data_IF_214080205928
#
_entry.id   IF_214080205928
#
_cell.length_a   1.000
_cell.length_b   1.000
_cell.length_c   1.000
_cell.angle_alpha   90.00
_cell.angle_beta   90.00
_cell.angle_gamma   90.00
#
_symmetry.space_group_name_H-M   'P 1'
#
loop_
_entity.id
_entity.type
_entity.pdbx_description
1 polymer ?
#
# COMPACT_ATOMS: atom_id res chain seq x y z
N UNK A 1 73.46 -27.83 -3.72
CA UNK A 1 72.53 -27.33 -3.15
C UNK A 1 72.01 -26.09 -3.79
N UNK A 2 71.47 -26.72 -5.18
CA UNK A 2 70.25 -26.03 -6.40
C UNK A 2 68.99 -26.75 -6.45
N UNK A 3 68.98 -27.71 -5.70
CA UNK A 3 67.62 -28.46 -5.74
C UNK A 3 66.95 -27.98 -5.39
N UNK A 4 67.42 -28.02 -3.78
CA UNK A 4 66.52 -27.58 -2.43
C UNK A 4 65.69 -25.87 -2.61
N UNK A 5 66.28 -25.03 -3.47
CA UNK A 5 65.70 -24.20 -3.79
C UNK A 5 64.33 -23.97 -4.90
N UNK A 6 64.86 -24.70 -5.46
CA UNK A 6 63.63 -25.16 -6.77
C UNK A 6 62.75 -25.64 -6.18
N UNK A 7 62.19 -26.49 -5.22
CA UNK A 7 61.68 -27.56 -4.32
C UNK A 7 60.93 -26.56 -3.85
N UNK A 8 61.49 -25.11 -3.13
CA UNK A 8 60.61 -24.14 -2.25
C UNK A 8 59.71 -23.35 -2.85
N UNK A 9 60.34 -22.97 -4.47
CA UNK A 9 59.77 -21.98 -4.84
C UNK A 9 58.64 -22.44 -5.99
N UNK A 10 58.70 -23.93 -6.17
CA UNK A 10 57.61 -24.29 -6.22
C UNK A 10 56.50 -24.87 -5.64
N UNK A 11 56.56 -25.16 -4.16
CA UNK A 11 55.89 -25.18 -3.22
C UNK A 11 55.41 -23.58 -2.10
N UNK A 12 56.19 -22.54 -2.96
CA UNK A 12 55.42 -21.56 -2.76
C UNK A 12 54.61 -20.65 -4.00
N UNK A 13 54.75 -21.41 -5.10
CA UNK A 13 53.92 -21.23 -6.24
C UNK A 13 52.80 -21.53 -6.11
N UNK A 14 52.96 -23.31 -5.55
CA UNK A 14 51.45 -24.24 -5.19
C UNK A 14 50.37 -23.57 -4.23
N UNK A 15 51.11 -23.17 -3.19
CA UNK A 15 50.29 -22.04 -1.97
C UNK A 15 50.14 -21.02 -2.37
N UNK A 16 50.22 -20.22 -3.64
CA UNK A 16 49.47 -19.32 -4.38
C UNK A 16 48.43 -19.11 -4.88
N UNK A 17 49.13 -20.83 -5.50
CA UNK A 17 47.36 -21.29 -6.41
C UNK A 17 46.38 -21.84 -5.74
N UNK A 18 46.46 -21.83 -4.70
CA UNK A 18 45.00 -22.59 -3.70
C UNK A 18 43.94 -21.51 -4.03
N UNK A 19 42.57 -21.94 -4.57
CA UNK A 19 41.72 -21.00 -5.20
C UNK A 19 41.27 -20.06 -4.45
N UNK A 20 41.63 -18.43 -4.66
CA UNK A 20 40.82 -17.57 -4.72
C UNK A 20 39.56 -17.43 -5.12
N UNK A 21 38.90 -18.69 -5.69
CA UNK A 21 37.56 -18.90 -5.88
C UNK A 21 36.59 -19.46 -4.27
N UNK A 22 37.50 -19.56 -3.25
CA UNK A 22 36.08 -19.31 -2.35
C UNK A 22 36.22 -18.17 -1.39
N UNK A 23 36.61 -17.06 -1.91
CA UNK A 23 36.24 -15.80 -2.09
C UNK A 23 35.34 -15.39 -2.77
N UNK A 24 34.40 -15.80 -3.13
CA UNK A 24 32.97 -15.86 -3.94
C UNK A 24 32.51 -14.55 -2.49
N UNK A 25 32.38 -13.53 -2.46
CA UNK A 25 31.23 -13.29 -1.51
C UNK A 25 30.19 -13.99 -0.79
N UNK A 26 30.43 -15.06 0.05
CA UNK A 26 29.45 -15.25 0.72
C UNK A 26 28.12 -14.12 0.53
N UNK A 27 26.77 -14.04 -0.43
CA UNK A 27 26.08 -13.15 -0.20
C UNK A 27 25.65 -13.08 1.12
N UNK A 28 25.95 -12.16 1.61
CA UNK A 28 25.83 -11.91 2.99
C UNK A 28 23.93 -12.21 2.81
N UNK A 29 23.16 -13.14 2.99
CA UNK A 29 21.86 -13.02 2.85
C UNK A 29 21.62 -12.42 4.11
N UNK A 30 20.52 -11.38 4.11
CA UNK A 30 19.93 -10.43 5.06
C UNK A 30 19.48 -11.45 5.87
N UNK A 31 19.52 -10.73 7.40
CA UNK A 31 19.48 -11.51 8.69
C UNK A 31 18.07 -11.61 8.73
N UNK A 32 17.47 -10.29 8.05
CA UNK A 32 15.61 -10.39 8.44
C UNK A 32 15.42 -10.32 6.91
N UNK A 33 14.48 -10.88 6.20
CA UNK A 33 13.96 -10.87 4.86
C UNK A 33 12.57 -10.39 5.30
N UNK A 34 11.79 -9.20 4.65
CA UNK A 34 10.36 -8.88 3.95
C UNK A 34 10.19 -9.53 3.03
N UNK A 35 9.36 -10.57 3.28
CA UNK A 35 8.53 -11.53 2.34
C UNK A 35 7.29 -11.24 2.58
N UNK A 36 6.38 -10.41 1.82
CA UNK A 36 5.04 -10.02 1.94
C UNK A 36 3.96 -10.48 1.09
N UNK A 37 2.98 -10.90 1.34
CA UNK A 37 1.71 -11.26 0.68
C UNK A 37 0.43 -10.31 0.74
N UNK A 38 0.00 -9.96 -0.49
CA UNK A 38 -1.45 -8.93 -0.36
C UNK A 38 -2.50 -9.72 -0.28
N UNK A 39 -3.48 -9.00 0.46
CA UNK A 39 -4.65 -9.74 0.60
C UNK A 39 -5.37 -8.41 0.58
N UNK A 40 -6.52 -8.77 -0.70
CA UNK A 40 -7.59 -7.56 -1.01
C UNK A 40 -8.38 -8.19 -0.83
N UNK A 41 -9.39 -7.06 -0.91
CA UNK A 41 -10.90 -6.93 -0.61
C UNK A 41 -11.43 -6.45 -2.23
N UNK A 42 -10.94 -5.69 -2.66
CA UNK A 42 -11.57 -4.99 -3.91
C UNK A 42 -11.96 -5.35 -4.80
N UNK A 43 -10.99 -6.92 -5.07
CA UNK A 43 -11.61 -8.30 -6.17
C UNK A 43 -12.89 -8.41 -5.83
N UNK A 44 -13.40 -8.85 -4.76
CA UNK A 44 -14.90 -9.48 -4.29
C UNK A 44 -14.64 -10.69 -3.90
N UNK A 45 -13.24 -11.05 -3.59
CA UNK A 45 -13.66 -12.17 -3.10
C UNK A 45 -13.84 -12.99 -1.89
N UNK A 46 -14.48 -11.83 -0.81
CA UNK A 46 -15.34 -12.22 0.27
C UNK A 46 -16.61 -11.72 0.13
N UNK A 47 -17.24 -11.14 -1.43
CA UNK A 47 -18.29 -11.08 -1.51
C UNK A 47 -19.45 -12.50 -0.98
N UNK A 48 -20.33 -12.73 -0.52
CA UNK A 48 -21.44 -13.38 -0.32
C UNK A 48 -20.88 -14.28 0.54
N UNK A 49 -19.71 -14.23 1.33
CA UNK A 49 -19.56 -15.03 2.41
C UNK A 49 -20.00 -14.73 3.89
N UNK A 50 -20.03 -15.81 4.94
CA UNK A 50 -20.54 -15.40 6.13
C UNK A 50 -19.15 -15.49 7.19
N UNK A 51 -19.29 -14.74 8.10
CA UNK A 51 -18.06 -14.53 8.93
C UNK A 51 -17.73 -15.84 9.20
N UNK A 52 -17.83 -17.47 9.52
CA UNK A 52 -17.07 -18.02 9.59
C UNK A 52 -16.58 -18.77 8.48
N UNK A 53 -17.76 -18.87 7.37
CA UNK A 53 -16.56 -19.11 5.78
C UNK A 53 -15.65 -18.33 5.41
N UNK A 54 -15.80 -16.97 5.84
CA UNK A 54 -14.70 -16.09 5.24
C UNK A 54 -13.29 -15.69 6.34
N UNK A 55 -13.34 -16.32 7.73
CA UNK A 55 -12.88 -16.60 8.84
C UNK A 55 -11.68 -18.17 8.56
N UNK A 56 -12.33 -19.03 7.73
CA UNK A 56 -11.47 -20.36 7.59
C UNK A 56 -10.89 -19.45 5.71
N UNK A 57 -11.53 -19.22 5.37
CA UNK A 57 -10.94 -18.41 3.42
C UNK A 57 -9.84 -17.99 4.11
N UNK A 58 -9.69 -17.07 5.07
CA UNK A 58 -8.41 -16.43 5.61
C UNK A 58 -7.24 -17.03 5.87
N UNK A 59 -7.98 -18.35 7.20
CA UNK A 59 -7.05 -19.12 7.79
C UNK A 59 -6.21 -19.67 7.10
N UNK A 60 -6.79 -20.37 5.70
CA UNK A 60 -6.66 -21.42 5.18
C UNK A 60 -5.43 -20.28 3.84
N UNK A 61 -5.72 -19.64 3.81
CA UNK A 61 -4.44 -18.38 2.95
C UNK A 61 -3.43 -18.62 3.54
N UNK A 62 -3.55 -18.03 5.29
CA UNK A 62 -2.32 -17.61 5.95
C UNK A 62 -1.80 -18.78 6.18
N UNK A 63 -1.76 -20.18 6.14
CA UNK A 63 -1.46 -21.31 6.50
C UNK A 63 -0.69 -21.47 5.21
N UNK A 64 -1.10 -21.78 4.07
CA UNK A 64 -0.62 -21.81 3.06
C UNK A 64 0.85 -20.33 2.72
N UNK A 65 0.24 -19.48 2.97
CA UNK A 65 1.15 -18.50 2.87
C UNK A 65 2.49 -18.84 3.49
N UNK A 66 2.22 -19.06 4.90
CA UNK A 66 3.34 -19.70 5.89
C UNK A 66 4.18 -20.69 5.42
N UNK A 67 3.53 -21.93 4.76
CA UNK A 67 4.34 -22.97 4.40
C UNK A 67 5.27 -22.49 3.22
N UNK A 68 4.79 -21.07 2.29
CA UNK A 68 6.25 -20.63 1.21
C UNK A 68 6.91 -19.84 2.11
N UNK A 69 6.77 -19.19 3.29
CA UNK A 69 7.56 -18.50 4.19
C UNK A 69 7.90 -16.91 3.84
N UNK A 70 6.59 -16.93 3.41
CA UNK A 70 6.16 -15.28 3.93
C UNK A 70 5.80 -15.24 5.27
N UNK A 71 6.44 -13.60 5.96
CA UNK A 71 6.33 -13.41 6.95
C UNK A 71 5.75 -11.82 7.33
N UNK A 72 5.23 -11.41 6.22
CA UNK A 72 4.09 -10.15 6.52
C UNK A 72 3.01 -10.09 5.17
N UNK A 73 1.92 -10.15 5.87
CA UNK A 73 0.27 -9.83 5.38
C UNK A 73 0.39 -8.51 5.16
N UNK A 74 -0.25 -8.14 3.58
CA UNK A 74 -0.56 -6.71 3.40
C UNK A 74 -2.06 -6.91 3.31
N UNK A 75 -2.86 -6.65 3.98
CA UNK A 75 -4.47 -6.72 4.19
C UNK A 75 -5.30 -5.34 4.20
N UNK A 76 -5.69 -5.64 2.72
CA UNK A 76 -6.75 -4.40 2.25
C UNK A 76 -7.91 -4.16 3.48
N UNK A 77 -7.88 -2.65 4.24
CA UNK A 77 -8.66 -2.49 5.18
C UNK A 77 -9.52 -1.27 5.18
N UNK A 78 -9.00 -1.03 3.96
CA UNK A 78 -9.98 0.39 3.49
C UNK A 78 -9.73 0.78 1.82
N UNK A 79 -10.76 -0.04 1.13
CA UNK A 79 -11.16 0.38 -0.34
C UNK A 79 -11.46 1.18 -1.03
N UNK A 80 -12.80 1.83 -0.22
CA UNK A 80 -14.02 2.86 -1.04
C UNK A 80 -14.60 3.86 -0.24
N UNK A 81 -13.28 4.24 0.91
CA UNK A 81 -13.62 5.28 2.24
C UNK A 81 -14.48 4.30 2.84
N UNK A 82 -14.37 3.37 3.26
CA UNK A 82 -15.18 2.21 4.10
C UNK A 82 -13.83 1.71 4.34
N UNK A 83 -14.88 0.40 5.77
CA UNK A 83 -13.78 -0.23 6.60
C UNK A 83 -14.12 -1.96 6.66
N UNK A 84 -13.31 -2.65 6.75
CA UNK A 84 -13.17 -3.90 7.42
C UNK A 84 -12.65 -4.47 8.78
N UNK A 85 -13.16 -2.93 9.37
CA UNK A 85 -12.60 -3.16 10.72
C UNK A 85 -13.50 -1.95 11.49
N UNK A 86 -14.21 -2.31 12.57
CA UNK A 86 -14.86 -1.10 13.55
C UNK A 86 -14.25 -0.07 13.35
N UNK A 87 -14.60 0.68 12.53
CA UNK A 87 -14.31 2.31 12.34
C UNK A 87 -14.84 3.19 13.29
N UNK A 88 -14.55 4.07 13.68
CA UNK A 88 -15.11 5.56 14.35
C UNK A 88 -15.14 6.46 13.53
N UNK A 89 -15.25 6.65 12.20
CA UNK A 89 -15.18 7.41 11.26
C UNK A 89 -15.84 7.25 9.66
N UNK A 90 -16.32 5.82 9.21
CA UNK A 90 -16.00 5.30 8.06
C UNK A 90 -17.06 4.16 7.89
N UNK A 91 -18.10 4.08 7.14
CA UNK A 91 -18.89 3.01 7.25
C UNK A 91 -18.38 1.40 7.52
N UNK A 92 -19.31 0.45 7.63
CA UNK A 92 -18.63 -1.23 6.92
C UNK A 92 -18.47 -0.76 5.30
N UNK A 93 -17.64 -1.79 5.21
CA UNK A 93 -17.55 -2.04 3.67
C UNK A 93 -18.67 -2.92 2.75
N UNK A 94 -18.38 -2.72 1.91
CA UNK A 94 -19.55 -3.58 1.25
C UNK A 94 -19.13 -5.11 0.48
N UNK A 95 -17.62 -4.62 0.79
CA UNK A 95 -17.09 -6.15 0.32
C UNK A 95 -17.08 -7.00 1.45
N UNK A 96 -17.10 -6.73 2.93
CA UNK A 96 -17.32 -7.80 3.86
C UNK A 96 -18.62 -8.15 3.49
N UNK A 97 -19.75 -7.71 3.57
CA UNK A 97 -21.38 -7.80 3.93
C UNK A 97 -22.09 -8.15 2.72
N UNK A 98 -21.98 -7.21 1.43
CA UNK A 98 -22.43 -7.15 0.06
C UNK A 98 -23.06 -5.45 0.34
N UNK A 99 -23.33 -4.88 1.53
CA UNK A 99 -24.12 -3.52 1.64
C UNK A 99 -23.39 -2.65 2.71
N UNK A 100 -22.82 -1.65 1.95
CA UNK A 100 -21.82 -0.69 2.59
C UNK A 100 -22.54 -0.03 3.92
N UNK A 101 -21.88 -0.03 5.29
CA UNK A 101 -22.58 0.58 5.98
C UNK A 101 -23.32 -1.11 6.77
N UNK A 102 -23.19 -1.74 6.72
CA UNK A 102 -23.88 -2.86 7.31
C UNK A 102 -22.90 -3.87 7.96
N UNK A 103 -22.87 -3.98 9.33
CA UNK A 103 -21.68 -4.63 9.81
C UNK A 103 -21.54 -6.21 9.77
N UNK A 104 -21.17 -7.06 9.69
CA UNK A 104 -21.08 -7.91 9.81
C UNK A 104 -21.83 -9.02 10.83
N UNK A 105 -22.72 -10.40 10.19
CA UNK A 105 -23.23 -10.87 11.34
C UNK A 105 -23.42 -12.65 11.24
N UNK A 106 -22.74 -13.28 12.08
CA UNK A 106 -22.18 -12.58 13.70
C UNK A 106 -20.78 -11.45 13.12
N UNK A 107 -21.78 -10.61 14.70
CA UNK A 107 -20.30 -9.64 14.80
C UNK A 107 -18.72 -9.98 15.19
N UNK A 108 -17.82 -9.19 14.09
CA UNK A 108 -16.56 -9.66 14.40
C UNK A 108 -15.29 -8.13 14.26
N UNK A 109 -14.16 -8.30 14.37
CA UNK A 109 -13.78 -7.21 13.31
C UNK A 109 -12.51 -8.31 13.00
N UNK A 110 -12.72 -7.62 11.27
CA UNK A 110 -11.64 -8.47 10.77
C UNK A 110 -10.22 -8.29 10.82
N UNK A 111 -9.81 -6.76 11.15
CA UNK A 111 -8.68 -6.30 11.22
C UNK A 111 -7.99 -7.02 12.43
N UNK A 112 -8.77 -6.84 13.79
CA UNK A 112 -8.47 -7.20 14.86
C UNK A 112 -8.04 -9.11 14.73
N UNK A 113 -9.13 -9.71 14.32
CA UNK A 113 -9.12 -11.03 14.02
C UNK A 113 -7.67 -11.39 12.96
N UNK A 114 -7.57 -10.68 11.79
CA UNK A 114 -6.23 -10.81 10.88
C UNK A 114 -4.61 -10.45 11.80
N UNK A 115 -4.82 -9.67 12.42
CA UNK A 115 -3.42 -8.72 13.34
C UNK A 115 -3.40 -10.12 14.62
N UNK A 116 -4.39 -11.05 15.21
CA UNK A 116 -4.03 -12.08 16.02
C UNK A 116 -3.85 -13.37 15.40
N UNK A 117 -4.34 -13.86 14.01
CA UNK A 117 -4.09 -14.86 13.23
C UNK A 117 -2.85 -14.62 12.23
N UNK A 118 -2.52 -13.58 12.66
CA UNK A 118 -1.09 -13.16 11.69
C UNK A 118 -0.08 -13.68 12.88
N UNK A 119 -0.19 -12.97 13.99
CA UNK A 119 0.58 -13.02 14.88
C UNK A 119 1.02 -14.21 15.50
N UNK A 120 -0.16 -15.33 15.67
CA UNK A 120 0.02 -16.31 16.23
C UNK A 120 0.68 -17.42 15.12
N UNK A 121 0.72 -16.95 14.40
CA UNK A 121 1.85 -17.62 12.96
C UNK A 121 2.94 -16.98 12.61
N UNK A 122 3.47 -15.96 13.87
CA UNK A 122 4.84 -15.15 13.47
C UNK A 122 5.00 -14.57 12.50
N UNK A 123 3.75 -13.65 11.60
CA UNK A 123 3.75 -12.76 10.75
C UNK A 123 3.36 -11.52 11.01
N UNK A 124 4.10 -10.56 10.66
CA UNK A 124 3.89 -8.70 10.71
C UNK A 124 1.82 -9.22 9.78
N UNK A 125 1.08 -8.10 10.31
CA UNK A 125 0.33 -7.30 9.72
C UNK A 125 0.19 -5.77 9.38
N UNK A 126 0.29 -5.77 7.99
CA UNK A 126 0.43 -4.54 7.46
C UNK A 126 -1.02 -4.08 7.02
N UNK A 127 -2.01 -3.47 7.69
CA UNK A 127 -3.19 -2.69 7.16
C UNK A 127 -2.96 -1.83 5.97
N UNK A 128 -3.36 -2.60 4.85
CA UNK A 128 -3.41 -1.84 3.34
C UNK A 128 -4.56 -0.62 3.30
N UNK A 129 -4.58 0.43 2.78
CA UNK A 129 -5.70 1.45 2.48
C UNK A 129 -5.54 2.16 1.26
N UNK A 130 -6.29 2.47 0.61
CA UNK A 130 -6.50 3.25 -0.45
C UNK A 130 -6.72 4.32 -0.17
N UNK A 131 -6.04 5.61 -0.26
CA UNK A 131 -6.55 6.87 0.50
C UNK A 131 -7.55 7.86 0.10
N UNK A 132 -7.23 7.89 -1.34
CA UNK A 132 -8.37 8.69 -2.64
C UNK A 132 -9.37 8.03 -2.87
N UNK A 133 -9.30 6.50 -3.32
CA UNK A 133 -11.18 5.99 -3.81
C UNK A 133 -11.90 6.27 -2.92
N UNK A 134 -12.83 6.88 -3.42
CA UNK A 134 -14.09 6.66 -2.34
C UNK A 134 -15.31 5.52 -3.16
N UNK A 135 -15.46 5.57 -3.98
CA UNK A 135 -16.10 4.69 -5.34
C UNK A 135 -15.24 4.33 -6.12
N UNK A 136 -15.57 2.79 -6.34
CA UNK A 136 -15.35 2.45 -7.61
C UNK A 136 -16.73 2.20 -8.80
N UNK A 137 -16.42 1.80 -9.89
CA UNK A 137 -17.56 1.38 -11.10
C UNK A 137 -18.74 0.29 -10.38
N UNK A 138 -18.32 -0.60 -9.79
CA UNK A 138 -19.32 -1.71 -9.42
C UNK A 138 -19.81 -0.65 -8.16
N UNK A 139 -19.83 0.00 -7.38
CA UNK A 139 -20.28 0.37 -6.29
C UNK A 139 -21.85 1.61 -6.53
N UNK A 140 -22.97 0.76 -6.15
CA UNK A 140 -24.38 1.16 -6.95
C UNK A 140 -24.75 1.94 -5.75
N UNK A 141 -24.64 1.99 -4.35
CA UNK A 141 -25.48 2.97 -3.39
C UNK A 141 -23.93 2.92 -2.34
N UNK A 142 -24.12 3.94 -1.80
CA UNK A 142 -23.18 4.59 -0.64
C UNK A 142 -23.76 4.25 0.57
N UNK A 143 -23.19 4.13 1.57
CA UNK A 143 -24.02 4.57 3.51
C UNK A 143 -24.19 6.09 3.30
N UNK A 144 -25.00 6.35 4.16
CA UNK A 144 -25.80 7.93 4.29
C UNK A 144 -24.46 8.00 5.02
N UNK A 145 -23.54 7.65 5.72
CA UNK A 145 -22.73 8.23 6.64
C UNK A 145 -21.10 8.40 5.68
N UNK A 146 -21.13 7.48 4.52
CA UNK A 146 -19.86 7.42 3.80
C UNK A 146 -19.50 9.44 3.44
N UNK A 147 -18.38 9.73 3.30
CA UNK A 147 -17.71 10.65 2.84
C UNK A 147 -18.38 11.50 1.42
N UNK A 148 -18.50 10.77 0.67
CA UNK A 148 -18.95 11.39 -0.74
C UNK A 148 -20.51 11.87 -0.39
N UNK A 149 -20.97 11.31 0.23
CA UNK A 149 -22.59 11.50 0.52
C UNK A 149 -22.22 12.75 1.75
N UNK A 150 -21.69 12.96 2.68
CA UNK A 150 -21.80 14.02 3.69
C UNK A 150 -21.16 15.11 3.52
N UNK A 151 -20.24 15.00 1.90
CA UNK A 151 -19.34 16.34 2.03
C UNK A 151 -19.07 15.63 0.24
N UNK A 152 -20.10 15.93 -0.69
CA UNK A 152 -20.28 16.18 -1.78
C UNK A 152 -18.76 16.72 -2.60
N UNK A 153 -18.73 17.90 -1.93
CA UNK A 153 -17.57 18.86 -2.19
C UNK A 153 -16.29 18.55 -2.68
N UNK A 154 -15.77 17.38 -1.30
CA UNK A 154 -14.89 16.59 -1.61
C UNK A 154 -14.08 15.71 -2.25
N UNK A 155 -15.13 15.43 -3.18
CA UNK A 155 -15.14 14.30 -4.24
C UNK A 155 -15.15 15.04 -5.24
N UNK A 156 -14.42 14.34 -6.69
CA UNK A 156 -15.01 14.91 -7.84
C UNK A 156 -15.12 13.32 -8.43
N UNK A 157 -15.78 13.19 -9.85
CA UNK A 157 -16.48 12.10 -10.57
C UNK A 157 -15.27 11.89 -11.48
N UNK A 158 -14.86 10.73 -11.72
CA UNK A 158 -13.58 10.58 -13.00
C UNK A 158 -14.14 9.08 -13.44
N UNK A 159 -14.71 9.19 -15.02
CA UNK A 159 -14.63 7.55 -15.34
C UNK A 159 -15.01 6.49 -14.58
N UNK A 160 -16.68 6.86 -13.87
CA UNK A 160 -17.27 6.33 -12.99
C UNK A 160 -16.66 6.02 -11.76
N UNK A 161 -15.70 6.23 -11.27
CA UNK A 161 -14.98 6.41 -10.11
C UNK A 161 -15.62 7.78 -9.16
N UNK A 162 -15.64 7.62 -7.60
CA UNK A 162 -15.56 8.81 -7.10
C UNK A 162 -14.26 8.40 -6.56
N UNK A 163 -13.42 10.08 -6.26
CA UNK A 163 -12.14 10.19 -5.96
C UNK A 163 -12.33 11.10 -4.59
N UNK A 164 -11.83 10.79 -3.59
CA UNK A 164 -11.43 12.31 -2.89
C UNK A 164 -10.61 12.87 -3.47
N UNK A 165 -10.95 14.29 -3.64
CA UNK A 165 -9.47 15.53 -4.50
C UNK A 165 -8.76 15.85 -4.01
N UNK A 166 -7.34 15.48 -4.14
CA UNK A 166 -5.72 15.36 -3.53
C UNK A 166 -5.37 16.52 -3.20
N UNK A 167 -6.24 17.42 -3.90
CA UNK A 167 -5.89 19.19 -3.72
C UNK A 167 -6.27 19.57 -2.61
N UNK A 168 -7.62 18.98 -2.25
CA UNK A 168 -8.11 19.30 -0.47
C UNK A 168 -7.48 19.23 0.21
N UNK A 169 -7.00 19.67 1.12
CA UNK A 169 -5.98 19.49 2.11
C UNK A 169 -7.10 18.79 3.53
N UNK A 170 -8.42 19.24 3.87
CA UNK A 170 -9.46 18.60 4.36
C UNK A 170 -9.27 17.20 4.06
N UNK A 171 -9.23 16.50 3.17
CA UNK A 171 -9.27 14.88 2.25
C UNK A 171 -7.78 14.43 3.73
N UNK A 172 -6.43 15.40 3.38
CA UNK A 172 -5.50 14.87 3.59
C UNK A 172 -5.79 14.68 5.49
N UNK A 173 -6.40 15.82 6.09
CA UNK A 173 -6.41 15.82 7.19
C UNK A 173 -7.74 14.79 7.55
N UNK A 174 -8.38 14.41 6.80
CA UNK A 174 -9.33 13.49 6.97
C UNK A 174 -8.37 11.95 7.15
N UNK A 175 -7.94 11.71 6.23
CA UNK A 175 -7.27 10.63 6.45
C UNK A 175 -6.18 10.52 6.98
N UNK A 176 -5.30 11.59 7.58
CA UNK A 176 -4.88 11.23 8.62
C UNK A 176 -5.35 10.80 9.87
N UNK A 177 -6.46 10.96 10.15
CA UNK A 177 -7.99 10.93 11.33
C UNK A 177 -7.68 9.15 11.09
N UNK A 178 -8.41 8.62 9.70
CA UNK A 178 -8.52 7.82 9.41
C UNK A 178 -7.40 6.34 9.94
N UNK A 179 -6.01 6.79 9.66
CA UNK A 179 -4.80 5.93 10.07
C UNK A 179 -4.30 6.33 11.45
N UNK A 180 -4.27 7.65 11.78
CA UNK A 180 -4.15 7.73 13.37
C UNK A 180 -4.76 7.12 14.11
N UNK A 181 -6.74 6.63 13.91
CA UNK A 181 -7.66 5.44 14.55
C UNK A 181 -7.05 4.31 14.60
N UNK A 182 -6.73 4.04 13.34
CA UNK A 182 -6.31 2.55 12.65
C UNK A 182 -4.91 2.04 13.83
N UNK A 183 -3.94 3.08 13.41
CA UNK A 183 -2.49 2.57 14.41
C UNK A 183 -2.59 2.54 16.00
N UNK A 184 -3.60 3.80 16.45
CA UNK A 184 -3.98 3.86 17.93
C UNK A 184 -4.06 2.69 18.53
N UNK A 185 -5.30 2.21 17.99
CA UNK A 185 -6.24 1.11 18.61
C UNK A 185 -5.99 0.09 18.21
N UNK A 186 -5.26 -0.43 17.42
CA UNK A 186 -4.72 -1.75 16.56
C UNK A 186 -3.54 -1.74 16.52
N UNK A 187 -3.51 -3.71 17.03
CA UNK A 187 -1.76 -3.97 16.78
C UNK A 187 -1.05 -4.20 15.94
N UNK A 188 -1.04 -3.27 14.88
CA UNK A 188 -0.57 -3.68 13.51
C UNK A 188 0.65 -3.18 13.65
N UNK A 189 2.03 -4.14 12.55
CA UNK A 189 3.09 -3.91 12.35
C UNK A 189 3.31 -3.19 11.66
N UNK A 190 2.62 -2.26 10.22
CA UNK A 190 2.72 -1.74 9.37
C UNK A 190 1.29 -0.81 8.90
N UNK A 191 1.58 0.36 8.19
CA UNK A 191 0.29 0.57 7.46
C UNK A 191 0.74 0.71 6.09
N UNK A 192 -0.15 0.70 5.25
CA UNK A 192 0.71 0.66 3.85
C UNK A 192 -0.19 1.20 2.88
N UNK A 193 0.00 1.74 1.76
CA UNK A 193 -0.64 2.34 0.32
C UNK A 193 -0.01 2.39 -0.45
N UNK A 194 -0.62 2.01 -1.44
CA UNK A 194 -0.45 1.37 -3.20
C UNK A 194 -0.42 2.70 -3.78
N UNK A 195 -0.51 2.61 -5.40
CA UNK A 195 0.07 3.58 -5.85
C UNK A 195 -1.31 4.76 -6.53
N UNK A 196 -2.44 4.26 -5.91
CA UNK A 196 -3.66 5.49 -6.56
C UNK A 196 -3.77 6.63 -5.45
N UNK A 197 -3.11 7.03 -5.73
CA UNK A 197 -3.78 8.63 -5.74
C UNK A 197 -4.27 9.62 -6.12
N UNK A 198 -3.64 10.33 -7.33
CA UNK A 198 -4.95 10.25 -8.70
C UNK A 198 -5.35 9.31 -9.38
N UNK A 199 -6.52 9.50 -9.97
CA UNK A 199 -6.94 8.74 -11.05
C UNK A 199 -5.78 8.46 -12.42
N UNK A 200 -6.10 6.93 -12.83
CA UNK A 200 -5.44 6.99 -14.06
C UNK A 200 -5.56 7.99 -15.46
N UNK A 201 -5.28 8.00 -15.75
CA UNK A 201 -5.32 8.91 -17.00
C UNK A 201 -6.21 8.42 -18.11
N UNK A 202 -7.94 9.07 -18.29
CA UNK A 202 -8.28 8.71 -19.26
C UNK A 202 -8.24 9.70 -20.91
N UNK A 203 -7.75 8.79 -21.72
CA UNK A 203 -7.68 10.14 -23.19
C UNK A 203 -8.95 10.81 -23.34
N UNK A 204 -8.62 12.20 -23.31
CA UNK A 204 -9.82 13.18 -23.92
C UNK A 204 -10.44 13.29 -22.65
N UNK A 205 -9.96 12.92 -21.09
CA UNK A 205 -10.92 13.19 -19.86
C UNK A 205 -9.87 13.80 -18.62
N UNK A 206 -10.05 15.37 -18.76
CA UNK A 206 -9.21 16.35 -18.04
C UNK A 206 -9.33 15.96 -16.44
N UNK A 207 -8.68 15.75 -15.66
CA UNK A 207 -8.94 15.59 -14.07
C UNK A 207 -9.83 16.61 -13.70
N UNK A 208 -10.80 16.63 -13.16
CA UNK A 208 -11.77 17.80 -13.04
C UNK A 208 -11.29 18.66 -11.62
N UNK A 209 -9.92 18.48 -11.00
CA UNK A 209 -9.35 19.25 -10.35
C UNK A 209 -9.11 20.95 -10.39
N UNK A 210 -9.54 21.81 -11.17
CA UNK A 210 -9.28 22.88 -11.44
C UNK A 210 -10.08 23.87 -10.66
N UNK A 211 -10.53 23.36 -10.02
CA UNK A 211 -11.58 24.45 -8.65
C UNK A 211 -10.43 24.46 -7.50
N UNK A 212 -9.58 23.16 -7.28
CA UNK A 212 -8.92 22.91 -5.97
C UNK A 212 -7.58 23.53 -6.56
N UNK A 213 -7.19 23.59 -7.77
CA UNK A 213 -5.37 24.16 -8.10
C UNK A 213 -6.17 25.80 -8.00
N UNK A 214 -7.43 25.99 -8.58
CA UNK A 214 -7.49 27.71 -8.85
C UNK A 214 -7.21 28.47 -6.76
N UNK A 215 -7.79 27.34 -6.44
CA UNK A 215 -7.55 27.50 -4.59
C UNK A 215 -6.39 27.50 -4.19
N UNK A 216 -5.22 26.83 -4.47
CA UNK A 216 -4.52 25.88 -3.87
C UNK A 216 -2.93 26.22 -4.31
N UNK A 217 -2.99 26.15 -5.93
CA UNK A 217 -1.92 25.87 -6.81
C UNK A 217 -1.57 26.52 -7.44
N UNK A 218 -1.82 27.87 -7.38
CA UNK A 218 -1.95 28.96 -8.44
C UNK A 218 -0.44 29.18 -8.19
N UNK A 219 0.90 29.04 -6.66
CA UNK A 219 2.14 29.15 -6.81
C UNK A 219 2.88 28.50 -7.52
N UNK A 220 2.11 27.10 -7.47
CA UNK A 220 2.87 26.24 -8.53
C UNK A 220 3.14 26.87 -10.42
N UNK A 221 4.62 26.19 -10.85
CA UNK A 221 4.29 26.52 -12.48
C UNK A 221 3.53 25.66 -13.48
N UNK A 222 3.06 24.99 -12.96
CA UNK A 222 1.94 23.85 -13.79
C UNK A 222 1.06 23.13 -12.28
N UNK A 223 -0.16 22.30 -13.17
CA UNK A 223 -1.19 22.36 -12.01
C UNK A 223 -0.10 20.72 -12.05
N UNK A 224 0.72 19.55 -12.91
CA UNK A 224 1.13 18.60 -13.09
C UNK A 224 2.19 18.66 -11.23
N UNK A 225 3.59 19.53 -11.63
CA UNK A 225 3.97 20.00 -10.20
C UNK A 225 3.15 20.13 -8.86
N UNK A 226 1.97 20.97 -9.01
CA UNK A 226 0.49 21.17 -8.28
C UNK A 226 0.32 19.50 -7.37
N UNK A 227 -0.27 18.58 -8.26
CA UNK A 227 -0.58 17.30 -8.52
C UNK A 227 0.76 16.46 -7.44
N UNK A 228 1.73 16.91 -7.56
CA UNK A 228 3.38 15.99 -7.16
C UNK A 228 3.32 16.37 -6.05
N UNK A 229 2.86 17.91 -5.28
CA UNK A 229 3.53 18.11 -4.45
C UNK A 229 2.29 17.78 -3.34
N UNK A 230 1.19 18.26 -3.83
CA UNK A 230 -0.10 17.51 -3.08
C UNK A 230 0.21 15.61 -2.35
N UNK A 231 0.39 14.96 -3.35
CA UNK A 231 1.33 13.91 -2.90
C UNK A 231 2.28 13.22 -2.02
N UNK A 232 3.50 14.52 -2.09
CA UNK A 232 4.36 14.35 -1.35
C UNK A 232 4.30 15.26 -0.21
N UNK A 233 3.55 16.22 -0.19
CA UNK A 233 3.31 16.50 1.14
C UNK A 233 1.82 15.31 2.27
N UNK A 234 1.19 14.89 1.42
CA UNK A 234 0.01 13.98 2.42
C UNK A 234 1.24 12.41 2.16
N UNK A 235 1.96 12.09 1.84
CA UNK A 235 2.93 10.93 1.94
C UNK A 235 4.10 11.31 3.23
N UNK A 236 4.26 12.35 3.22
CA UNK A 236 5.22 12.79 4.89
C UNK A 236 4.43 13.14 5.98
N UNK A 237 3.34 13.57 5.51
CA UNK A 237 2.45 13.96 6.63
C UNK A 237 1.71 12.54 7.10
N UNK A 238 1.93 11.56 6.35
CA UNK A 238 1.68 10.33 6.91
C UNK A 238 2.45 9.41 7.47
N UNK A 239 3.58 9.72 7.18
CA UNK A 239 4.83 9.00 7.41
C UNK A 239 4.99 9.80 9.09
N UNK A 240 4.59 11.11 9.44
CA UNK A 240 4.88 11.91 10.39
C UNK A 240 3.79 11.42 11.25
N UNK A 241 2.54 10.98 11.15
CA UNK A 241 1.60 10.56 12.00
C UNK A 241 1.65 9.32 12.27
N UNK A 242 2.09 8.40 11.88
CA UNK A 242 2.26 7.04 11.81
C UNK A 242 3.02 6.86 12.99
N UNK A 243 3.86 7.83 12.78
CA UNK A 243 5.71 7.43 13.78
C UNK A 243 5.30 8.38 15.04
N UNK A 244 4.41 9.33 14.77
CA UNK A 244 4.26 10.09 16.20
C UNK A 244 3.59 9.08 17.43
N UNK A 245 2.51 8.44 16.70
CA UNK A 245 1.86 7.50 17.42
C UNK A 245 2.78 6.46 18.05
N UNK A 246 2.66 5.44 16.99
CA UNK A 246 3.55 4.31 17.20
C UNK A 246 5.23 4.41 16.43
N UNK A 247 6.18 4.94 16.97
CA UNK A 247 7.43 4.83 16.18
C UNK A 247 7.92 3.86 15.67
N UNK A 248 7.59 2.51 16.34
CA UNK A 248 7.99 1.12 15.37
C UNK A 248 6.88 0.72 14.39
N UNK A 249 5.94 1.05 14.25
CA UNK A 249 5.26 0.72 12.95
C UNK A 249 5.55 1.15 11.58
N UNK A 250 5.89 0.30 10.75
CA UNK A 250 6.63 0.53 9.41
C UNK A 250 5.49 1.18 9.05
N UNK A 251 5.96 2.17 7.45
CA UNK A 251 5.15 2.90 6.81
C UNK A 251 5.60 2.50 5.39
N UNK A 252 4.88 1.48 4.83
CA UNK A 252 5.19 0.99 3.19
C UNK A 252 4.29 1.84 2.56
N UNK A 253 5.09 2.48 0.39
CA UNK A 253 4.00 2.71 -0.14
C UNK A 253 4.82 1.62 -1.17
N UNK A 254 3.59 1.45 -2.11
CA UNK A 254 3.95 0.27 -3.36
C UNK A 254 3.22 1.63 -4.52
N UNK A 255 4.63 2.65 -5.03
CA UNK A 255 4.25 2.76 -6.24
C UNK A 255 4.48 1.96 -7.53
N UNK A 256 3.78 2.78 -8.96
CA UNK A 256 4.17 2.31 -10.02
C UNK A 256 6.26 2.03 -10.04
N UNK A 257 6.04 1.12 -11.20
CA UNK A 257 7.90 0.62 -11.01
C UNK A 257 8.59 1.92 -11.91
N UNK A 258 7.32 2.34 -12.81
CA UNK A 258 8.01 3.80 -13.44
C UNK A 258 8.68 4.96 -12.97
N UNK A 259 9.60 4.94 -13.02
CA UNK A 259 10.64 6.14 -12.63
C UNK A 259 10.41 7.60 -13.37
N UNK A 260 10.48 7.31 -14.95
CA UNK A 260 10.48 8.10 -15.45
C UNK A 260 10.04 7.76 -17.26
N UNK A 261 8.96 8.01 -17.53
CA UNK A 261 8.57 7.95 -19.39
C UNK A 261 9.76 7.82 -20.00
N UNK A 262 9.82 7.33 -20.93
CA UNK A 262 11.04 7.48 -22.20
C UNK A 262 12.75 7.56 -21.38
N UNK A 263 12.58 8.14 -20.35
CA UNK A 263 14.28 8.02 -19.95
C UNK A 263 14.51 6.73 -19.15
N UNK A 264 13.84 5.78 -18.54
CA UNK A 264 14.14 5.03 -17.82
C UNK A 264 13.86 3.91 -18.56
N UNK A 265 12.45 3.65 -19.16
CA UNK A 265 12.16 2.79 -20.70
C UNK A 265 11.93 3.76 -21.73
N UNK A 266 13.27 3.50 -22.92
CA UNK A 266 12.27 4.75 -24.19
C UNK A 266 11.49 3.86 -25.01
N UNK A 267 11.16 2.52 -24.67
CA UNK A 267 10.19 2.43 -24.92
C UNK A 267 9.04 2.42 -24.20
N UNK A 268 8.81 3.14 -23.40
CA UNK A 268 8.10 3.11 -22.43
C UNK A 268 6.73 3.80 -23.27
N UNK A 269 5.17 3.76 -22.85
CA UNK A 269 4.46 4.59 -23.10
C UNK A 269 4.00 6.13 -22.91
N UNK A 270 3.59 6.95 -23.96
CA UNK A 270 4.29 8.17 -24.01
C UNK A 270 2.80 8.74 -22.50
N UNK A 271 1.74 7.69 -22.56
CA UNK A 271 0.38 7.98 -22.07
C UNK A 271 0.13 7.75 -20.97
N UNK A 272 1.15 7.04 -20.41
CA UNK A 272 1.43 6.74 -18.43
C UNK A 272 2.11 7.59 -17.67
N UNK A 273 1.79 9.17 -18.29
CA UNK A 273 2.25 10.09 -17.72
C UNK A 273 1.78 10.73 -16.16
N UNK A 274 1.23 10.28 -15.90
CA UNK A 274 -0.04 10.38 -14.14
C UNK A 274 0.72 8.89 -13.63
N UNK A 275 1.38 7.97 -14.19
CA UNK A 275 1.46 7.17 -13.25
C UNK A 275 3.29 6.61 -13.38
N UNK A 276 4.14 8.03 -13.40
CA UNK A 276 5.05 8.12 -13.22
C UNK A 276 5.57 9.00 -12.11
N UNK A 277 6.76 9.14 -11.84
CA UNK A 277 7.42 10.10 -10.65
C UNK A 277 7.37 11.97 -11.34
N UNK A 278 7.48 11.52 -12.72
CA UNK A 278 7.90 13.13 -13.10
C UNK A 278 6.58 13.72 -14.16
N UNK A 279 4.84 13.42 -13.43
CA UNK A 279 4.26 13.89 -14.03
C UNK A 279 3.08 13.95 -12.73
#
# INVERSE_FOLDING_TARGET
>A
MKTSQILRVIWLSVLLLLPVSELVAQESRPKREFRGAWIQCVNGQFLGLGTQEMQRTLSYQLDELQKDGVNAIIFQVRAECDALYASRYEPWSRFLTGRQGTPPSPYWDPLQWMIDECHRRGMELHAWINPYRAKTKDTRELAVNHIAVTHPERVFDYDGLKILDPGQRENCDYILRIVGDIVSRYDVDGLHIDDYFYPYPVAGAPIPDQASYNRYGRQFASVADWRRDNVDVFIKALGEEIHRIKPWVKFGVSPFGIYRNKRSDPNGSATSGLQNYDE
#
